data_IF_571512098624
#
_entry.id   IF_571512098624
#
_cell.length_a   1.000
_cell.length_b   1.000
_cell.length_c   1.000
_cell.angle_alpha   90.00
_cell.angle_beta   90.00
_cell.angle_gamma   90.00
#
_symmetry.space_group_name_H-M   'P 1'
#
loop_
_entity.id
_entity.type
_entity.pdbx_description
1 polymer ?
#
# COMPACT_ATOMS: atom_id res chain seq x y z
N UNK A 1 -10.62 -22.58 0.68
CA UNK A 1 -11.50 -21.98 2.64
C UNK A 1 -11.14 -22.80 3.49
N UNK A 2 -9.94 -23.49 3.86
CA UNK A 2 -9.02 -23.95 5.14
C UNK A 2 -8.10 -23.80 5.31
N UNK A 3 -7.45 -22.60 5.37
CA UNK A 3 -6.24 -22.09 5.96
C UNK A 3 -6.46 -21.20 7.23
N UNK A 4 -5.77 -21.35 8.28
CA UNK A 4 -5.85 -20.33 8.82
C UNK A 4 -7.27 -20.51 10.07
N UNK A 5 -7.44 -21.66 10.67
CA UNK A 5 -7.48 -21.75 12.29
C UNK A 5 -6.31 -22.27 13.09
N UNK A 6 -5.07 -22.31 12.76
CA UNK A 6 -4.03 -22.36 13.85
C UNK A 6 -3.24 -21.18 13.91
N UNK A 7 -3.34 -20.07 12.84
CA UNK A 7 -2.88 -18.66 13.30
C UNK A 7 -3.52 -17.74 14.29
N UNK A 8 -4.72 -18.24 14.49
CA UNK A 8 -5.74 -17.06 15.15
C UNK A 8 -5.91 -17.84 16.54
N UNK A 9 -5.06 -18.91 17.24
CA UNK A 9 -5.03 -19.69 18.74
C UNK A 9 -3.37 -19.56 18.51
N UNK A 10 -2.61 -19.10 17.94
CA UNK A 10 -1.16 -19.18 18.17
C UNK A 10 -0.31 -17.87 18.50
N UNK A 11 -1.38 -16.72 18.52
CA UNK A 11 -0.85 -15.22 18.48
C UNK A 11 -1.21 -15.29 20.47
N UNK A 12 -3.04 -15.46 20.60
CA UNK A 12 -2.87 -15.21 21.98
C UNK A 12 -2.24 -16.22 23.57
N UNK A 13 -2.02 -17.63 22.71
CA UNK A 13 -1.02 -18.21 23.68
C UNK A 13 0.40 -18.40 23.53
N UNK A 14 1.02 -17.81 22.89
CA UNK A 14 2.41 -16.98 22.46
C UNK A 14 2.14 -15.68 23.43
N UNK A 15 1.62 -14.95 23.37
CA UNK A 15 1.39 -13.67 24.27
C UNK A 15 1.10 -14.37 26.05
N UNK A 16 0.56 -15.22 26.26
CA UNK A 16 0.12 -15.44 27.72
C UNK A 16 1.58 -16.48 27.71
N UNK A 17 2.21 -17.11 27.25
CA UNK A 17 3.34 -17.89 27.39
C UNK A 17 4.65 -16.90 27.83
N UNK A 18 4.92 -15.83 26.72
CA UNK A 18 5.95 -14.74 27.01
C UNK A 18 5.38 -13.70 28.66
N UNK A 19 4.64 -13.42 28.77
CA UNK A 19 4.05 -12.67 29.84
C UNK A 19 4.23 -13.83 31.42
N UNK A 20 3.88 -15.22 31.13
CA UNK A 20 4.62 -16.17 32.53
C UNK A 20 5.99 -16.34 32.21
N UNK A 21 6.91 -16.04 31.34
CA UNK A 21 8.18 -16.39 31.50
C UNK A 21 8.56 -14.73 31.90
N UNK A 22 7.76 -13.70 31.98
CA UNK A 22 8.30 -12.55 32.23
C UNK A 22 8.00 -12.29 33.79
N UNK A 23 7.39 -12.78 34.28
CA UNK A 23 7.03 -13.30 36.05
C UNK A 23 7.38 -13.74 36.67
N UNK A 24 8.75 -14.81 36.01
CA UNK A 24 10.06 -15.43 37.10
C UNK A 24 11.06 -14.39 36.80
N UNK A 25 11.31 -13.16 36.82
CA UNK A 25 12.61 -12.48 36.82
C UNK A 25 12.18 -11.40 37.76
N UNK A 26 10.99 -11.48 38.55
CA UNK A 26 10.95 -10.59 39.34
C UNK A 26 10.74 -11.15 40.60
N UNK A 27 11.71 -12.48 40.79
CA UNK A 27 11.96 -12.86 41.63
C UNK A 27 13.43 -13.06 42.18
N UNK A 28 14.13 -12.29 41.93
CA UNK A 28 15.70 -12.21 42.36
C UNK A 28 16.27 -10.88 42.99
N UNK A 29 15.29 -9.99 42.95
CA UNK A 29 15.66 -8.45 44.40
C UNK A 29 14.78 -9.20 45.64
N UNK A 30 15.63 -9.60 46.19
CA UNK A 30 15.60 -9.74 47.39
C UNK A 30 17.02 -8.94 48.53
N UNK A 31 16.16 -8.44 49.19
CA UNK A 31 16.91 -7.21 50.33
C UNK A 31 18.02 -7.99 50.88
N UNK A 32 19.27 -7.15 50.46
CA UNK A 32 19.87 -7.70 52.09
C UNK A 32 20.92 -6.36 51.73
N UNK A 33 20.75 -6.15 52.88
CA UNK A 33 21.61 -4.83 53.40
C UNK A 33 22.69 -5.42 54.28
N UNK A 34 23.88 -4.69 54.02
CA UNK A 34 24.80 -5.31 54.54
C UNK A 34 25.07 -5.43 56.39
N UNK A 35 26.18 -6.24 57.03
CA UNK A 35 26.64 -5.73 58.02
C UNK A 35 28.24 -6.55 58.10
N UNK A 36 29.27 -6.56 58.13
CA UNK A 36 31.01 -6.46 58.10
C UNK A 36 30.91 -8.47 58.70
N UNK A 37 32.32 -8.82 57.39
CA UNK A 37 32.92 -9.89 57.76
C UNK A 37 33.59 -10.45 56.60
N UNK A 38 34.71 -9.79 56.53
CA UNK A 38 36.75 -10.59 56.36
C UNK A 38 36.18 -12.19 55.07
N UNK A 39 36.91 -11.91 53.15
CA UNK A 39 37.91 -12.67 53.35
C UNK A 39 37.84 -13.35 51.87
N UNK A 40 38.40 -12.97 51.15
CA UNK A 40 39.04 -13.88 49.89
C UNK A 40 38.35 -13.78 48.37
N UNK A 41 39.20 -13.50 47.46
CA UNK A 41 39.05 -13.97 46.22
C UNK A 41 37.80 -13.26 45.41
N UNK A 42 38.64 -11.96 44.69
CA UNK A 42 38.26 -11.37 43.20
C UNK A 42 38.61 -12.32 41.87
N UNK A 43 37.57 -12.84 42.07
CA UNK A 43 37.26 -13.85 40.45
C UNK A 43 36.59 -12.56 40.06
N UNK A 44 37.33 -12.00 38.66
CA UNK A 44 36.84 -11.58 37.74
C UNK A 44 35.69 -12.01 37.03
N UNK A 45 34.08 -12.07 37.40
CA UNK A 45 32.85 -13.00 36.58
C UNK A 45 33.21 -11.51 35.55
N UNK A 46 33.76 -12.03 34.25
CA UNK A 46 33.14 -10.82 32.71
C UNK A 46 32.16 -11.65 32.35
N UNK A 47 30.82 -10.98 33.17
CA UNK A 47 29.24 -11.08 32.68
C UNK A 47 29.60 -11.44 31.06
N UNK A 48 28.82 -12.09 30.44
CA UNK A 48 28.61 -11.87 29.01
C UNK A 48 27.78 -10.82 28.54
N UNK A 49 28.58 -10.02 27.84
CA UNK A 49 27.59 -9.11 27.37
C UNK A 49 26.61 -9.53 25.99
N UNK A 50 24.89 -10.03 26.33
CA UNK A 50 24.75 -10.45 25.64
C UNK A 50 24.29 -9.66 24.42
N UNK A 51 24.47 -9.56 23.34
CA UNK A 51 24.79 -9.25 22.19
C UNK A 51 23.46 -8.81 21.76
N UNK A 52 22.79 -7.57 21.68
CA UNK A 52 21.74 -7.05 21.43
C UNK A 52 21.64 -7.17 19.66
N UNK A 53 20.30 -8.25 19.51
CA UNK A 53 19.61 -8.01 18.33
C UNK A 53 20.05 -6.93 17.08
N UNK A 54 21.01 -7.34 16.10
CA UNK A 54 20.83 -6.21 15.20
C UNK A 54 19.55 -5.66 14.59
N UNK A 55 19.34 -4.39 14.40
CA UNK A 55 18.29 -3.60 14.37
C UNK A 55 17.87 -4.56 12.53
N UNK A 56 16.51 -5.41 12.86
CA UNK A 56 15.73 -5.53 11.18
C UNK A 56 15.81 -4.56 10.89
N UNK A 57 16.18 -4.97 9.13
CA UNK A 57 15.55 -3.89 8.19
C UNK A 57 13.98 -3.41 8.58
N UNK A 58 13.93 -1.57 7.81
CA UNK A 58 12.27 -1.54 7.94
C UNK A 58 11.89 -1.88 6.72
N UNK A 59 10.08 -2.25 7.22
CA UNK A 59 9.48 -3.10 6.43
C UNK A 59 9.10 -1.79 5.03
N UNK A 60 9.47 -2.46 3.48
CA UNK A 60 8.64 -1.37 2.45
C UNK A 60 7.49 -1.58 2.47
N UNK A 61 6.76 -0.42 2.86
CA UNK A 61 5.02 -0.67 2.41
C UNK A 61 4.95 0.28 1.79
N UNK A 62 4.16 0.41 0.61
CA UNK A 62 3.59 1.07 -0.36
C UNK A 62 1.93 0.72 -0.25
N UNK A 63 1.69 2.15 -0.17
CA UNK A 63 0.40 2.90 -0.28
C UNK A 63 -0.28 3.42 -0.89
N UNK A 64 -1.55 2.80 -1.43
CA UNK A 64 -2.02 3.64 -2.62
C UNK A 64 -2.42 4.61 -2.92
N UNK A 65 -2.76 5.32 -1.21
CA UNK A 65 -3.25 6.82 -1.41
C UNK A 65 -2.49 7.66 -0.37
N UNK A 66 -1.98 8.71 -0.60
CA UNK A 66 -1.61 9.51 0.70
C UNK A 66 -2.07 9.71 2.13
N UNK A 67 -3.47 9.23 2.09
CA UNK A 67 -4.10 8.88 3.06
C UNK A 67 -3.46 7.76 3.76
N UNK A 68 -3.83 6.38 3.40
CA UNK A 68 -3.38 5.34 3.43
C UNK A 68 -2.12 5.08 4.25
N UNK A 69 -1.05 5.62 3.29
CA UNK A 69 0.49 6.32 4.04
C UNK A 69 0.54 6.66 4.78
N UNK A 70 -0.09 7.99 5.20
CA UNK A 70 -0.35 8.49 6.32
C UNK A 70 -0.19 7.69 7.62
N UNK A 71 -1.30 7.06 7.77
CA UNK A 71 -2.07 5.88 8.79
C UNK A 71 -1.32 4.94 8.96
N UNK A 72 -0.72 4.48 8.18
CA UNK A 72 0.62 3.38 8.18
C UNK A 72 1.89 3.63 8.74
N UNK A 73 2.43 5.34 8.43
CA UNK A 73 3.69 5.71 9.02
C UNK A 73 3.30 6.16 10.52
N UNK A 74 2.02 6.06 10.81
CA UNK A 74 1.88 6.85 11.96
C UNK A 74 1.54 5.38 12.96
N UNK A 75 1.36 4.34 12.14
CA UNK A 75 1.24 3.31 12.79
C UNK A 75 2.80 2.31 13.46
N UNK A 76 3.67 2.23 12.17
CA UNK A 76 4.45 1.32 11.97
C UNK A 76 5.77 2.30 12.53
N UNK A 77 5.95 3.54 12.54
CA UNK A 77 6.98 4.44 12.87
C UNK A 77 8.37 3.97 12.87
N UNK A 78 9.26 3.77 12.92
CA UNK A 78 10.88 3.69 12.61
C UNK A 78 11.02 2.37 12.39
N UNK A 79 9.90 1.06 12.21
CA UNK A 79 9.87 0.01 11.75
C UNK A 79 9.20 -0.07 10.18
N UNK A 80 8.84 0.78 9.41
CA UNK A 80 8.62 0.41 7.73
C UNK A 80 8.60 1.60 7.54
N UNK A 81 9.53 1.71 5.91
CA UNK A 81 9.59 2.81 5.27
C UNK A 81 8.04 3.26 4.30
N UNK A 82 7.27 3.81 4.49
CA UNK A 82 5.87 4.09 3.98
C UNK A 82 5.77 5.15 2.84
N UNK A 83 5.83 4.24 1.64
CA UNK A 83 5.64 5.61 0.09
C UNK A 83 3.86 5.62 -0.27
N UNK A 84 3.85 6.47 -0.89
CA UNK A 84 2.32 6.70 -1.55
C UNK A 84 2.88 6.61 -3.06
N UNK A 85 2.01 5.72 -3.53
CA UNK A 85 1.60 5.28 -5.28
C UNK A 85 1.00 6.90 -5.83
N UNK A 86 0.27 6.73 -5.22
CA UNK A 86 -0.34 8.12 -5.70
C UNK A 86 -0.39 9.55 -4.79
N UNK A 87 0.49 10.48 -5.67
CA UNK A 87 1.17 11.76 -5.06
C UNK A 87 -0.33 12.31 -4.76
N UNK A 88 0.06 13.20 -3.77
CA UNK A 88 -0.82 14.28 -3.38
C UNK A 88 -1.96 15.14 -4.05
N UNK A 89 -2.82 15.52 -4.71
CA UNK A 89 -3.56 16.10 -5.10
C UNK A 89 -3.39 15.58 -6.87
N UNK A 90 -3.14 14.42 -6.72
CA UNK A 90 -3.78 13.67 -7.91
C UNK A 90 -4.82 12.54 -7.69
N UNK A 91 -5.96 12.78 -8.87
CA UNK A 91 -6.82 11.92 -9.24
C UNK A 91 -6.87 10.32 -9.16
N UNK A 92 -7.62 9.56 -8.22
CA UNK A 92 -7.20 8.61 -8.63
C UNK A 92 -7.75 7.10 -9.40
N UNK A 93 -8.99 8.15 -10.24
CA UNK A 93 -9.63 7.30 -11.30
C UNK A 93 -8.99 7.30 -12.46
N UNK A 94 -8.32 8.59 -12.61
CA UNK A 94 -7.24 8.72 -13.51
C UNK A 94 -5.89 8.43 -13.84
N UNK A 95 -5.26 8.03 -12.63
CA UNK A 95 -4.26 7.87 -11.77
C UNK A 95 -3.33 6.50 -12.68
N UNK A 96 -2.26 6.70 -13.18
CA UNK A 96 -1.58 5.73 -13.75
C UNK A 96 -0.33 5.31 -13.67
N UNK A 97 -0.13 3.96 -13.12
CA UNK A 97 1.71 3.22 -12.57
C UNK A 97 2.38 3.85 -13.43
N UNK A 98 3.67 4.44 -12.77
CA UNK A 98 4.62 4.44 -13.65
C UNK A 98 5.52 3.50 -13.15
N UNK A 99 6.57 3.01 -14.27
CA UNK A 99 7.75 2.33 -14.17
C UNK A 99 8.53 2.41 -13.19
N UNK A 100 8.78 3.46 -12.33
CA UNK A 100 9.35 3.74 -11.05
C UNK A 100 8.71 3.12 -10.06
N UNK A 101 7.21 3.22 -9.87
CA UNK A 101 5.83 3.21 -9.22
C UNK A 101 5.85 0.79 -9.14
N UNK A 102 6.09 0.83 -10.38
CA UNK A 102 5.90 -0.66 -10.37
C UNK A 102 7.25 -1.52 -9.77
N UNK A 103 8.40 -0.73 -9.91
CA UNK A 103 9.62 -1.31 -9.09
C UNK A 103 9.32 -0.92 -7.57
N UNK A 104 8.16 -0.53 -7.11
CA UNK A 104 8.36 0.14 -5.59
C UNK A 104 7.09 -1.33 -5.49
N UNK A 105 6.15 -1.33 -6.06
CA UNK A 105 5.60 -3.22 -5.37
C UNK A 105 6.35 -3.89 -5.78
N UNK A 106 7.14 -3.79 -6.74
CA UNK A 106 7.89 -5.48 -6.88
C UNK A 106 8.81 -5.40 -5.80
N UNK A 107 9.55 -4.45 -5.07
CA UNK A 107 10.41 -4.46 -3.78
C UNK A 107 9.15 -4.50 -2.50
N UNK A 108 8.07 -4.57 -2.72
CA UNK A 108 7.20 -4.20 -1.35
C UNK A 108 6.72 -5.51 -0.48
N UNK A 109 7.38 -5.37 1.04
CA UNK A 109 6.96 -6.25 2.24
C UNK A 109 5.18 -6.03 1.80
N UNK A 110 4.85 -5.09 2.01
CA UNK A 110 3.04 -4.74 2.46
C UNK A 110 2.76 -3.45 1.13
N UNK A 111 1.52 -4.44 0.85
CA UNK A 111 0.47 -2.93 0.01
C UNK A 111 -0.48 -2.98 0.55
N UNK A 112 -0.80 -1.50 0.96
CA UNK A 112 -2.46 -1.18 1.61
C UNK A 112 -2.95 -0.12 0.12
N UNK A 113 -4.11 -0.77 0.04
CA UNK A 113 -5.08 -0.43 -0.95
C UNK A 113 -6.58 -0.16 -0.24
N UNK A 114 -7.36 0.83 -0.72
CA UNK A 114 -8.57 1.06 -0.05
C UNK A 114 -9.61 0.45 -0.21
N UNK A 115 -10.01 -0.62 -1.32
CA UNK A 115 -10.86 -1.33 -1.50
C UNK A 115 -12.38 -0.49 -2.24
N UNK A 116 -13.24 -1.43 -2.39
CA UNK A 116 -14.40 -0.35 -3.17
C UNK A 116 -14.26 0.05 -4.42
N UNK A 117 -13.50 -0.61 -5.40
CA UNK A 117 -13.00 -0.50 -6.28
C UNK A 117 -12.26 1.06 -6.49
N UNK A 118 -11.64 2.60 -5.55
CA UNK A 118 -11.21 3.34 -5.55
C UNK A 118 -10.39 2.94 -6.61
N UNK A 119 -9.50 2.09 -6.23
CA UNK A 119 -8.02 2.29 -7.16
C UNK A 119 -7.86 1.31 -8.35
N UNK A 120 -9.25 1.27 -8.99
CA UNK A 120 -9.48 0.65 -10.58
C UNK A 120 -8.40 0.37 -11.57
N UNK A 121 -8.21 1.91 -11.68
CA UNK A 121 -6.57 1.62 -12.84
C UNK A 121 -5.37 1.18 -12.52
N UNK A 122 -5.14 1.08 -11.44
CA UNK A 122 -3.93 0.26 -11.07
C UNK A 122 -3.51 -0.63 -9.69
N UNK A 123 -5.36 -1.17 -9.41
CA UNK A 123 -4.61 -2.65 -9.12
C UNK A 123 -4.86 -3.60 -10.21
N UNK A 124 -4.70 -3.53 -11.71
CA UNK A 124 -4.33 -4.91 -12.62
C UNK A 124 -3.00 -4.51 -12.42
N UNK A 125 -1.96 -3.62 -12.35
CA UNK A 125 -0.38 -3.59 -12.42
C UNK A 125 -0.23 -3.67 -10.95
N UNK A 126 -0.72 -3.34 -9.99
CA UNK A 126 -0.67 -3.97 -8.68
C UNK A 126 -0.50 -5.47 -8.39
N UNK A 127 -1.93 -6.25 -8.44
CA UNK A 127 -1.88 -7.71 -8.79
C UNK A 127 -0.94 -8.28 -9.53
N UNK A 128 -0.10 -7.81 -10.69
CA UNK A 128 0.62 -8.53 -11.61
C UNK A 128 2.16 -8.20 -10.79
N UNK A 129 2.66 -7.05 -10.46
CA UNK A 129 3.81 -7.13 -9.88
C UNK A 129 4.02 -7.64 -8.23
N UNK A 130 2.61 -7.56 -7.61
CA UNK A 130 3.05 -8.25 -6.18
C UNK A 130 3.45 -9.14 -5.85
N UNK A 131 4.82 -9.20 -4.70
CA UNK A 131 5.36 -10.32 -5.06
C UNK A 131 4.67 -11.51 -4.28
N UNK A 132 4.88 -12.94 -4.13
CA UNK A 132 3.95 -13.90 -3.48
C UNK A 132 4.06 -13.95 -2.28
N UNK A 133 5.81 -13.34 -1.49
CA UNK A 133 5.97 -13.03 -0.10
C UNK A 133 5.25 -11.74 0.73
N UNK A 134 4.75 -10.82 -0.53
CA UNK A 134 4.41 -9.72 0.13
C UNK A 134 2.56 -9.68 0.44
N UNK A 135 2.77 -8.73 1.48
CA UNK A 135 1.25 -8.98 2.29
C UNK A 135 0.38 -7.96 1.58
N UNK A 136 -0.65 -8.41 0.80
CA UNK A 136 -2.01 -7.64 0.61
C UNK A 136 -3.15 -6.94 1.40
N UNK A 137 -3.14 -5.69 1.87
CA UNK A 137 -4.08 -5.09 2.43
C UNK A 137 -5.15 -4.48 2.03
N UNK A 138 -6.42 -4.74 2.56
CA UNK A 138 -6.93 -4.20 1.68
C UNK A 138 -7.81 -3.26 2.77
N UNK A 139 -7.52 -2.21 3.40
CA UNK A 139 -8.31 -0.68 4.67
C UNK A 139 -9.92 -1.41 4.57
N UNK A 140 -10.60 -1.10 3.86
CA UNK A 140 -12.22 -1.41 3.67
C UNK A 140 -12.67 -2.67 4.12
N UNK A 141 -11.67 -4.11 4.52
CA UNK A 141 -12.26 -5.01 4.63
C UNK A 141 -12.94 -5.30 6.70
N UNK A 142 -14.15 -5.40 5.93
CA UNK A 142 -15.29 -5.22 6.82
C UNK A 142 -16.31 -3.92 7.09
N UNK A 143 -15.93 -3.16 6.33
CA UNK A 143 -16.60 -1.95 6.36
C UNK A 143 -17.80 -3.02 5.65
N UNK A 144 -19.25 -2.18 5.92
CA UNK A 144 -20.16 -2.05 5.02
C UNK A 144 -20.35 -1.26 4.52
N UNK A 145 -20.20 -1.05 2.63
CA UNK A 145 -20.73 0.90 2.70
C UNK A 145 -22.04 1.18 2.31
N UNK A 146 -21.99 2.36 2.52
CA UNK A 146 -23.08 3.06 2.74
C UNK A 146 -24.10 2.80 0.98
N UNK A 147 -24.64 2.80 0.74
CA UNK A 147 -26.04 2.88 -0.47
C UNK A 147 -25.44 4.23 -1.02
N UNK A 148 -25.08 4.92 -2.34
CA UNK A 148 -24.73 5.70 -3.06
C UNK A 148 -26.33 6.37 -3.38
N UNK A 149 -27.10 7.05 -2.99
CA UNK A 149 -28.35 7.34 -3.49
C UNK A 149 -27.74 8.15 -5.22
N UNK A 150 -28.55 7.34 -5.77
CA UNK A 150 -28.85 7.64 -7.49
C UNK A 150 -29.29 9.00 -7.44
N UNK A 151 -28.59 10.08 -7.22
CA UNK A 151 -29.23 11.27 -8.02
C UNK A 151 -28.85 11.54 -8.98
N UNK A 152 -30.15 11.53 -9.87
CA UNK A 152 -30.69 12.13 -10.93
C UNK A 152 -30.79 11.78 -12.40
N UNK A 153 -31.70 10.66 -13.07
CA UNK A 153 -32.23 11.34 -13.86
C UNK A 153 -32.43 12.74 -14.55
N UNK A 154 -31.90 12.34 -15.62
CA UNK A 154 -32.02 13.50 -16.70
C UNK A 154 -32.06 12.70 -18.06
N UNK A 155 -33.13 12.00 -18.08
CA UNK A 155 -34.03 12.00 -19.20
C UNK A 155 -34.08 13.05 -20.29
N UNK A 156 -33.38 13.32 -21.45
CA UNK A 156 -34.07 14.34 -22.09
C UNK A 156 -33.93 13.85 -23.35
N UNK A 157 -35.49 13.46 -23.75
CA UNK A 157 -36.41 13.26 -24.85
C UNK A 157 -35.99 14.63 -25.48
N UNK A 158 -35.23 14.65 -26.84
CA UNK A 158 -35.79 15.24 -28.11
C UNK A 158 -35.79 14.00 -28.58
N UNK A 159 -36.92 14.31 -29.16
CA UNK A 159 -37.87 13.84 -30.35
C UNK A 159 -37.63 14.73 -31.53
N UNK A 160 -36.84 15.47 -32.13
CA UNK A 160 -37.17 16.06 -33.30
C UNK A 160 -36.76 15.30 -34.38
N UNK A 161 -37.73 14.93 -35.24
CA UNK A 161 -38.15 14.41 -36.68
C UNK A 161 -37.49 15.56 -37.26
N UNK A 162 -36.43 15.52 -37.55
CA UNK A 162 -36.09 17.05 -39.38
C UNK A 162 -35.69 16.13 -40.05
N UNK A 163 -36.21 15.41 -41.61
CA UNK A 163 -35.97 14.84 -42.61
C UNK A 163 -35.07 16.26 -43.62
N UNK A 164 -33.82 15.99 -43.60
CA UNK A 164 -33.14 16.99 -45.16
C UNK A 164 -32.33 15.94 -45.93
N UNK A 165 -32.81 14.93 -46.41
CA UNK A 165 -32.35 14.96 -48.04
C UNK A 165 -32.01 15.91 -48.47
N UNK A 166 -30.55 15.94 -49.65
CA UNK A 166 -30.37 16.77 -50.31
C UNK A 166 -29.11 15.88 -51.02
N UNK A 167 -29.56 15.27 -52.08
CA UNK A 167 -28.76 15.13 -52.86
C UNK A 167 -29.09 16.11 -54.14
N UNK A 168 -27.88 16.90 -54.66
CA UNK A 168 -27.67 17.58 -56.08
C UNK A 168 -25.64 17.42 -56.02
N UNK A 169 -25.87 16.72 -57.09
CA UNK A 169 -24.44 17.08 -58.23
C UNK A 169 -24.71 18.77 -58.34
N UNK A 170 -23.45 18.93 -58.24
CA UNK A 170 -23.20 20.20 -59.08
C UNK A 170 -21.42 20.25 -59.56
N UNK A 171 -20.90 19.63 -60.80
CA UNK A 171 -20.01 19.87 -61.29
C UNK A 171 -18.97 21.12 -61.60
N UNK A 172 -17.62 20.87 -60.68
CA UNK A 172 -16.74 22.75 -61.50
C UNK A 172 -15.65 21.59 -61.69
N UNK A 173 -15.26 21.71 -63.16
CA UNK A 173 -14.23 21.28 -63.87
C UNK A 173 -13.26 23.01 -63.61
N UNK A 174 -12.20 22.87 -63.59
CA UNK A 174 -11.22 23.88 -64.55
C UNK A 174 -9.80 22.88 -64.30
N UNK A 175 -9.46 22.69 -65.35
CA UNK A 175 -8.15 22.52 -66.14
C UNK A 175 -7.12 23.83 -66.57
N UNK A 176 -6.19 23.37 -66.39
CA UNK A 176 -5.24 24.48 -67.88
C UNK A 176 -4.42 26.14 -66.54
N UNK A 177 -3.28 25.77 -66.42
CA UNK A 177 -1.70 25.61 -67.36
C UNK A 177 -0.99 26.12 -66.54
N UNK A 178 0.18 26.54 -66.92
CA UNK A 178 1.62 26.99 -66.90
C UNK A 178 2.59 26.64 -65.66
N UNK A 179 3.28 25.99 -66.52
CA UNK A 179 4.64 25.65 -66.37
C UNK A 179 6.10 26.80 -65.64
N UNK A 180 6.79 26.22 -64.57
CA UNK A 180 8.41 27.19 -65.25
C UNK A 180 9.19 25.92 -64.33
N UNK A 181 10.09 25.57 -65.42
CA UNK A 181 11.16 24.60 -64.47
C UNK A 181 12.76 25.57 -63.69
N UNK A 182 13.54 24.23 -64.11
CA UNK A 182 14.98 24.37 -64.18
C UNK A 182 15.58 25.12 -62.66
N UNK A 183 17.02 25.02 -61.78
CA UNK A 183 18.17 24.09 -61.84
C UNK A 183 19.09 24.41 -60.49
N UNK A 184 19.38 23.37 -60.28
CA UNK A 184 21.19 22.98 -60.49
C UNK A 184 21.30 21.47 -60.11
#
# INVERSE_FOLDING_TARGET
>A
MLRDLRQFTLVPTLLLTVALMAAALVACFGDDDDDEGTGAGATSVSTPVASAPAPSEPLQVVASTGILAHFAEQIAGEHAEVVALIPPGADVHSFSTSAADIRKIDDADVVIVNGFNLEESILGTIFEHLPGSATLIVAAKGIEPLEGGHHHDHGHGHEDEDDHGHEDEDDHGHEDEDDHGHED
#
